data_IF_577048312057
#
_entry.id   IF_577048312057
#
_cell.length_a   1.000
_cell.length_b   1.000
_cell.length_c   1.000
_cell.angle_alpha   90.00
_cell.angle_beta   90.00
_cell.angle_gamma   90.00
#
_symmetry.space_group_name_H-M   'P 1'
#
loop_
_entity.id
_entity.type
_entity.pdbx_description
1 polymer ?
#
# COMPACT_ATOMS: atom_id res chain seq x y z
N UNK A 1 5.80 -8.65 18.86
CA UNK A 1 5.23 -6.94 19.04
C UNK A 1 4.45 -6.73 18.28
N UNK A 2 3.47 -5.80 18.46
CA UNK A 2 2.44 -5.59 17.84
C UNK A 2 2.75 -4.26 17.33
N UNK A 3 1.96 -3.93 16.22
CA UNK A 3 2.04 -2.48 15.32
C UNK A 3 0.97 -1.32 15.71
N UNK A 4 2.02 -0.84 16.78
CA UNK A 4 1.00 0.60 17.64
C UNK A 4 1.57 1.70 17.37
N UNK A 5 0.75 2.89 17.60
CA UNK A 5 1.49 4.33 17.34
C UNK A 5 3.19 4.20 17.48
N UNK A 6 3.50 4.27 18.50
CA UNK A 6 4.71 4.74 18.98
C UNK A 6 5.53 3.75 17.40
N UNK A 7 5.36 2.27 17.35
CA UNK A 7 6.13 1.89 16.11
C UNK A 7 5.66 2.67 14.75
N UNK A 8 4.90 3.54 14.69
CA UNK A 8 4.50 4.10 13.01
C UNK A 8 4.97 5.60 13.20
N UNK A 9 5.15 6.14 14.32
CA UNK A 9 5.81 7.74 14.03
C UNK A 9 7.16 7.88 14.70
N UNK A 10 7.69 6.87 15.54
CA UNK A 10 9.11 6.89 16.02
C UNK A 10 10.40 6.23 15.30
N UNK A 11 11.50 7.29 14.55
CA UNK A 11 12.21 6.98 13.54
C UNK A 11 13.01 5.82 14.45
N UNK A 12 12.99 4.73 13.47
CA UNK A 12 13.38 3.58 13.70
C UNK A 12 13.10 2.59 14.32
N UNK A 13 11.35 2.68 14.65
CA UNK A 13 11.39 1.90 15.34
C UNK A 13 10.01 0.86 14.36
N UNK A 14 10.07 0.90 13.11
CA UNK A 14 9.49 0.29 11.89
C UNK A 14 10.36 0.38 10.69
N UNK A 15 10.80 -0.79 9.76
CA UNK A 15 11.50 -0.43 8.37
C UNK A 15 10.68 -1.09 7.43
N UNK A 16 10.60 0.02 6.38
CA UNK A 16 10.13 -0.63 5.25
C UNK A 16 11.19 -1.71 4.70
N UNK A 17 10.83 -2.54 4.37
CA UNK A 17 11.37 -3.58 3.53
C UNK A 17 10.78 -3.75 2.66
N UNK A 18 11.40 -2.95 1.02
CA UNK A 18 10.89 -3.09 -0.33
C UNK A 18 11.28 -3.81 -1.06
N UNK A 19 11.37 -4.56 -1.80
CA UNK A 19 9.87 -5.68 -2.09
C UNK A 19 10.22 -6.21 -0.93
N UNK A 20 8.87 -6.70 0.08
CA UNK A 20 8.53 -7.25 1.02
C UNK A 20 9.47 -8.83 0.95
N UNK A 21 9.74 -9.27 1.63
CA UNK A 21 10.54 -10.54 1.87
C UNK A 21 9.72 -11.77 2.06
N UNK A 22 8.58 -11.87 1.35
CA UNK A 22 7.76 -13.32 1.81
C UNK A 22 8.05 -13.63 -0.09
N UNK A 23 7.01 -15.34 -0.39
CA UNK A 23 7.41 -15.59 -0.77
C UNK A 23 6.73 -15.04 -2.31
N UNK A 24 6.59 -15.83 -3.78
CA UNK A 24 6.36 -15.18 -5.03
C UNK A 24 4.85 -15.49 -4.80
N UNK A 25 4.41 -16.34 -4.09
CA UNK A 25 2.98 -16.63 -4.10
C UNK A 25 1.90 -15.85 -3.18
N UNK A 26 2.67 -15.77 -1.80
CA UNK A 26 2.10 -14.57 -1.00
C UNK A 26 2.31 -13.33 -1.33
N UNK A 27 3.41 -13.04 -1.88
CA UNK A 27 2.90 -11.37 -2.62
C UNK A 27 2.13 -11.09 -3.80
N UNK A 28 1.50 -12.47 -4.52
CA UNK A 28 0.47 -12.59 -5.82
C UNK A 28 -0.45 -12.56 -4.97
N UNK A 29 -0.88 -12.79 -4.24
CA UNK A 29 -2.07 -13.43 -3.28
C UNK A 29 -2.19 -11.61 -2.83
N UNK A 30 -1.66 -11.26 -2.04
CA UNK A 30 -1.66 -10.08 -1.57
C UNK A 30 -1.96 -9.14 -2.68
N UNK A 31 -1.16 -9.14 -3.74
CA UNK A 31 -1.65 -7.77 -4.80
C UNK A 31 -3.31 -8.70 -4.97
N UNK A 32 -3.54 -9.81 -5.89
CA UNK A 32 -4.92 -10.24 -5.79
C UNK A 32 -5.62 -9.41 -5.25
N UNK A 33 -5.63 -10.03 -3.25
CA UNK A 33 -6.59 -9.53 -2.21
C UNK A 33 -7.03 -8.10 -2.21
N UNK A 34 -5.53 -7.09 -2.37
CA UNK A 34 -5.87 -5.88 -2.63
C UNK A 34 -6.45 -5.07 -3.90
N UNK A 35 -6.35 -5.48 -4.87
CA UNK A 35 -7.03 -4.94 -6.03
C UNK A 35 -8.45 -6.07 -5.64
N UNK A 36 -9.13 -6.77 -5.28
CA UNK A 36 -10.23 -7.11 -5.30
C UNK A 36 -11.20 -6.77 -4.48
N UNK A 37 -10.46 -6.26 -3.16
CA UNK A 37 -10.74 -5.19 -1.87
C UNK A 37 -11.28 -3.59 -2.55
N UNK A 38 -10.49 -3.48 -3.19
CA UNK A 38 -10.50 -1.82 -3.57
C UNK A 38 -11.72 -1.82 -4.58
N UNK A 39 -11.47 -3.68 -5.68
CA UNK A 39 -12.87 -2.84 -6.40
C UNK A 39 -14.31 -3.68 -5.86
N UNK A 40 -14.39 -3.80 -4.94
CA UNK A 40 -15.33 -4.68 -3.85
C UNK A 40 -16.31 -3.83 -3.01
N UNK A 41 -15.32 -2.56 -2.61
CA UNK A 41 -16.13 -1.80 -1.98
C UNK A 41 -15.58 0.08 -2.35
N UNK A 42 -15.91 -0.41 -3.45
CA UNK A 42 -16.11 0.72 -4.96
C UNK A 42 -15.13 2.26 -4.62
N UNK A 43 -13.63 1.57 -4.22
CA UNK A 43 -12.72 2.43 -3.88
C UNK A 43 -12.26 3.41 -5.36
N UNK A 44 -12.38 4.25 -5.31
CA UNK A 44 -11.46 5.17 -6.47
C UNK A 44 -10.45 5.78 -6.37
N UNK A 45 -9.44 6.16 -7.15
CA UNK A 45 -8.05 7.00 -7.14
C UNK A 45 -6.92 5.67 -6.43
N UNK A 46 -7.22 5.65 -5.36
CA UNK A 46 -6.28 5.19 -4.35
C UNK A 46 -6.49 4.42 -2.84
N UNK A 47 -5.91 3.33 -2.73
CA UNK A 47 -6.10 2.47 -1.31
C UNK A 47 -5.19 1.69 -0.73
N UNK A 48 -4.41 2.02 0.03
CA UNK A 48 -3.83 0.72 0.79
C UNK A 48 -4.50 0.16 1.60
N UNK A 49 -4.02 -1.38 1.31
CA UNK A 49 -4.41 -2.74 2.00
C UNK A 49 -3.38 -3.34 2.39
N UNK A 50 -4.00 -3.38 4.00
CA UNK A 50 -2.76 -4.13 4.91
C UNK A 50 -3.17 -5.35 4.87
N UNK A 51 -2.16 -6.22 4.47
CA UNK A 51 -2.11 -7.48 5.25
C UNK A 51 -1.38 -8.09 6.27
N UNK A 52 -1.38 -9.55 6.60
CA UNK A 52 -0.50 -10.32 7.41
C UNK A 52 -0.35 -11.18 6.53
N UNK A 53 0.52 -11.51 6.74
CA UNK A 53 1.35 -13.23 5.65
C UNK A 53 1.88 -13.84 7.19
N UNK A 54 1.51 -14.99 7.17
CA UNK A 54 1.87 -15.87 8.16
C UNK A 54 2.83 -16.96 8.01
N UNK A 55 3.55 -17.47 8.71
CA UNK A 55 4.57 -18.17 8.43
C UNK A 55 4.37 -18.96 7.51
N UNK A 56 3.24 -19.85 7.22
CA UNK A 56 2.45 -21.15 6.29
C UNK A 56 2.39 -20.63 5.49
N UNK A 57 2.43 -19.45 5.07
CA UNK A 57 1.89 -18.22 3.63
C UNK A 57 0.74 -17.96 3.41
N UNK A 58 -0.02 -18.31 4.94
CA UNK A 58 -1.40 -17.47 4.34
C UNK A 58 -1.52 -16.09 4.45
N UNK A 59 -2.36 -15.74 3.84
CA UNK A 59 -2.60 -14.12 3.19
C UNK A 59 -3.99 -14.09 4.36
N UNK A 60 -4.17 -13.10 5.00
CA UNK A 60 -5.12 -12.21 5.66
C UNK A 60 -5.21 -10.42 5.29
N UNK A 61 -6.20 -10.23 4.78
CA UNK A 61 -6.89 -8.68 4.78
C UNK A 61 -6.94 -8.23 5.62
N UNK A 62 -6.13 -6.98 6.35
CA UNK A 62 -6.89 -6.63 7.33
C UNK A 62 -7.87 -5.30 7.68
N UNK A 63 -7.38 -4.37 6.64
CA UNK A 63 -8.06 -3.44 6.48
C UNK A 63 -7.75 -2.59 5.15
N UNK A 64 -8.73 -1.68 4.85
CA UNK A 64 -8.37 -0.66 3.27
C UNK A 64 -8.48 0.74 3.91
N UNK A 65 -7.17 1.57 3.51
CA UNK A 65 -7.16 2.85 4.12
C UNK A 65 -7.78 3.81 2.68
N UNK A 66 -8.53 4.14 2.52
CA UNK A 66 -8.86 5.05 1.27
C UNK A 66 -8.13 6.40 1.47
N UNK A 67 -7.21 6.93 2.63
CA UNK A 67 -6.38 7.99 2.37
C UNK A 67 -5.38 7.43 3.74
N UNK A 68 -4.36 7.24 2.83
CA UNK A 68 -2.87 6.40 3.43
C UNK A 68 -2.07 7.59 3.77
N UNK A 69 -1.18 7.42 4.83
CA UNK A 69 -0.09 8.65 4.99
C UNK A 69 0.61 9.06 3.23
N UNK A 70 0.43 10.16 3.17
CA UNK A 70 1.06 11.02 2.01
C UNK A 70 2.48 11.14 2.18
N UNK A 71 3.26 11.07 3.53
CA UNK A 71 4.58 11.74 3.94
C UNK A 71 5.67 11.20 3.51
N UNK A 72 6.80 11.45 2.96
CA UNK A 72 8.01 11.10 2.57
C UNK A 72 8.64 9.66 3.18
N UNK A 73 7.85 9.38 4.01
CA UNK A 73 8.51 8.16 5.07
C UNK A 73 6.62 7.19 5.04
N UNK A 74 5.95 7.70 4.43
CA UNK A 74 4.49 6.85 4.21
C UNK A 74 4.73 5.20 3.46
N UNK A 75 3.83 4.53 4.09
CA UNK A 75 4.16 3.08 3.00
C UNK A 75 3.59 3.36 1.57
N UNK A 76 2.56 4.16 1.42
CA UNK A 76 2.05 4.14 -0.14
C UNK A 76 3.38 5.23 -0.83
N UNK A 77 4.02 5.78 -0.78
CA UNK A 77 4.64 7.32 -1.24
C UNK A 77 6.19 5.62 -1.49
N UNK A 78 6.92 5.15 -0.18
CA UNK A 78 7.79 4.65 -0.37
C UNK A 78 7.59 3.47 -1.47
N UNK A 79 6.29 2.83 -1.09
CA UNK A 79 5.65 1.73 -2.07
C UNK A 79 5.59 1.76 -3.96
N UNK A 80 5.07 2.82 -4.11
CA UNK A 80 5.25 4.00 -5.61
C UNK A 80 6.38 4.29 -6.13
N UNK A 81 7.57 5.00 -5.02
CA UNK A 81 9.03 4.84 -5.17
C UNK A 81 9.69 3.46 -6.07
N UNK A 82 9.21 2.67 -4.94
CA UNK A 82 10.13 0.97 -5.38
C UNK A 82 9.39 1.05 -6.59
N UNK A 83 8.28 0.78 -7.68
CA UNK A 83 7.44 1.01 -8.06
C UNK A 83 7.81 1.82 -9.47
N UNK A 84 9.09 3.07 -9.27
CA UNK A 84 10.15 4.26 -9.91
C UNK A 84 8.33 5.27 -10.46
N UNK A 85 8.05 5.01 -9.41
CA UNK A 85 6.72 6.44 -9.52
C UNK A 85 7.24 7.20 -8.55
N UNK A 86 7.35 8.69 -8.46
CA UNK A 86 8.76 9.87 -7.79
C UNK A 86 6.67 10.26 -7.14
N UNK A 87 6.81 10.77 -6.59
CA UNK A 87 5.99 11.14 -5.25
C UNK A 87 5.34 12.71 -5.56
N UNK A 88 5.96 13.45 -6.86
CA UNK A 88 5.37 14.68 -7.84
C UNK A 88 3.90 13.83 -8.15
N UNK A 89 5.03 13.23 -9.16
CA UNK A 89 4.15 12.33 -10.17
C UNK A 89 3.17 11.39 -9.61
N UNK A 90 3.19 10.30 -8.59
CA UNK A 90 2.70 9.74 -7.80
C UNK A 90 1.01 10.96 -7.52
N UNK A 91 1.33 12.02 -7.05
CA UNK A 91 0.35 13.06 -6.93
C UNK A 91 -0.17 13.82 -7.70
N UNK A 92 0.43 14.08 -9.20
CA UNK A 92 -0.49 13.98 -10.03
C UNK A 92 -0.82 13.20 -10.93
N UNK A 93 -0.54 12.25 -10.69
CA UNK A 93 -2.07 10.49 -10.69
C UNK A 93 -3.34 11.23 -10.16
N UNK A 94 -2.77 11.02 -9.13
CA UNK A 94 -4.55 10.91 -8.14
C UNK A 94 -5.30 12.64 -8.54
N UNK A 95 -4.32 13.50 -8.83
CA UNK A 95 -5.38 14.40 -8.98
C UNK A 95 -6.00 14.69 -10.46
N UNK A 96 -5.69 13.57 -11.13
CA UNK A 96 -5.94 13.17 -12.91
C UNK A 96 -6.88 12.53 -12.83
N UNK A 97 -6.92 11.15 -11.45
CA UNK A 97 -7.79 10.39 -11.67
C UNK A 97 -9.03 11.02 -10.88
N UNK A 98 -9.17 12.11 -9.99
CA UNK A 98 -10.17 13.07 -9.42
C UNK A 98 -10.85 14.29 -10.28
N UNK A 99 -10.19 14.34 -11.60
CA UNK A 99 -10.63 14.90 -12.42
C UNK A 99 -11.42 14.51 -13.50
N UNK A 100 -11.71 12.70 -13.58
CA UNK A 100 -12.23 11.48 -14.57
C UNK A 100 -11.27 12.09 -15.58
N UNK A 101 -9.86 12.40 -16.01
CA UNK A 101 -9.07 11.99 -16.65
C UNK A 101 -8.22 10.65 -16.94
N UNK A 102 -9.23 9.65 -17.77
CA UNK A 102 -8.85 8.36 -17.68
C UNK A 102 -7.62 8.84 -18.33
N UNK A 103 -6.35 7.14 -17.70
CA UNK A 103 -5.33 6.98 -18.76
C UNK A 103 -5.81 6.69 -20.04
N UNK A 104 -5.15 7.50 -21.41
CA UNK A 104 -5.65 7.02 -22.36
C UNK A 104 -5.23 5.39 -22.95
#
# INVERSE_FOLDING_TARGET
EFYDYESKYVPGMSRHIIPANVSVEARAECQRLALAAHRALGCRGLSRADTIVTADGTVYLLEINTIPGMTATSLLPDSARAAGIEFPELCATLVSYALGSSES
#
